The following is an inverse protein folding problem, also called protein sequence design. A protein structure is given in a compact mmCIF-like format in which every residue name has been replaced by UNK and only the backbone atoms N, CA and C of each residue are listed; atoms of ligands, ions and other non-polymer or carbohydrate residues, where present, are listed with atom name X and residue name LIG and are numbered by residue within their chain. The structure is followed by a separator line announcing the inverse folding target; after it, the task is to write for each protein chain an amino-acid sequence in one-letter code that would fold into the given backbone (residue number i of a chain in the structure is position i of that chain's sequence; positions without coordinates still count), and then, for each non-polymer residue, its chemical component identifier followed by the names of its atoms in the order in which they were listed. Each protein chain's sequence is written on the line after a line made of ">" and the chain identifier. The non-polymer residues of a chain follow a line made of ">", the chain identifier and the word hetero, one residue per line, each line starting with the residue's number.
data_IF_319277712696
#
_entry.id   IF_319277712696
#
_cell.length_a   1.000
_cell.length_b   1.000
_cell.length_c   1.000
_cell.angle_alpha   90.00
_cell.angle_beta   90.00
_cell.angle_gamma   90.00
#
_symmetry.space_group_name_H-M   'P 1'
#
loop_
_entity.id
_entity.type
_entity.pdbx_description
1 polymer ?
#
# COMPACT_ATOMS: atom_id res chain seq x y z
N UNK A 1 5.62 83.64 28.19
CA UNK A 1 5.32 83.13 26.94
C UNK A 1 6.28 82.61 26.48
N UNK A 2 6.33 81.67 25.63
CA UNK A 2 6.88 80.26 25.36
C UNK A 2 8.17 80.40 24.64
N UNK A 3 9.25 80.18 24.89
CA UNK A 3 10.24 79.32 24.45
C UNK A 3 10.54 78.06 24.53
N UNK A 4 9.51 77.21 23.82
CA UNK A 4 10.29 75.97 23.27
C UNK A 4 11.24 75.71 22.71
N UNK A 5 12.21 75.91 22.93
CA UNK A 5 12.89 75.41 21.91
C UNK A 5 13.12 73.57 22.21
N UNK A 6 12.38 73.44 20.52
CA UNK A 6 12.16 72.05 20.53
C UNK A 6 13.61 71.46 19.53
N UNK A 7 13.99 70.27 20.95
CA UNK A 7 14.85 70.01 20.54
C UNK A 7 14.88 69.02 19.23
N UNK A 8 14.65 69.46 18.01
CA UNK A 8 14.87 68.99 17.01
C UNK A 8 16.00 67.60 16.34
N UNK A 9 17.38 67.93 16.70
CA UNK A 9 18.69 67.66 16.80
C UNK A 9 18.56 66.23 17.62
N UNK A 10 17.45 65.99 18.32
CA UNK A 10 17.92 64.89 19.40
C UNK A 10 16.70 63.91 18.40
N UNK A 11 15.40 64.93 18.08
CA UNK A 11 14.38 64.18 17.07
C UNK A 11 14.77 63.25 15.74
N UNK A 12 15.84 64.56 15.00
CA UNK A 12 16.90 63.74 13.89
C UNK A 12 17.50 62.55 14.28
N UNK A 13 18.02 62.61 15.74
CA UNK A 13 18.96 61.53 15.56
C UNK A 13 18.36 60.07 16.15
N UNK A 14 17.00 59.66 17.25
CA UNK A 14 16.40 59.28 17.19
C UNK A 14 15.69 58.53 15.87
N UNK A 15 15.17 59.26 15.19
CA UNK A 15 14.79 58.74 13.59
C UNK A 15 16.10 58.21 12.96
N UNK A 16 17.33 58.75 12.73
CA UNK A 16 18.41 57.86 12.08
C UNK A 16 18.48 56.21 12.80
N UNK A 17 18.66 56.32 13.89
CA UNK A 17 18.58 55.07 14.84
C UNK A 17 17.80 53.93 14.51
N UNK A 18 16.45 54.53 14.45
CA UNK A 18 15.51 53.77 14.85
C UNK A 18 15.12 53.15 13.27
N UNK A 19 15.39 53.92 12.14
CA UNK A 19 15.82 53.57 10.68
C UNK A 19 16.73 52.73 10.59
N UNK A 20 17.30 52.34 11.17
CA UNK A 20 19.23 51.65 11.07
C UNK A 20 18.75 50.80 11.55
N UNK A 21 17.95 50.58 12.93
CA UNK A 21 18.09 49.52 13.39
C UNK A 21 16.52 48.43 12.39
N UNK A 22 15.73 49.36 11.95
CA UNK A 22 14.92 48.71 11.23
C UNK A 22 15.34 47.82 9.99
N UNK A 23 16.09 48.70 9.23
CA UNK A 23 16.91 47.89 8.90
C UNK A 23 17.26 46.96 8.58
N UNK A 24 18.34 46.73 10.00
CA UNK A 24 18.91 45.57 10.28
C UNK A 24 18.47 44.43 10.52
N UNK A 25 16.99 44.75 11.41
CA UNK A 25 16.20 43.73 11.80
C UNK A 25 15.41 43.04 10.09
N UNK A 26 14.82 43.87 9.44
CA UNK A 26 14.60 43.63 8.01
C UNK A 26 15.47 42.52 7.28
N UNK A 27 16.92 43.18 7.22
CA UNK A 27 17.73 42.42 6.51
C UNK A 27 17.92 40.72 7.19
N UNK A 28 17.63 40.52 8.59
CA UNK A 28 17.17 39.42 9.01
C UNK A 28 16.44 38.89 9.01
N UNK A 29 15.09 39.35 9.00
CA UNK A 29 13.94 38.38 8.77
C UNK A 29 13.82 38.18 7.01
N UNK A 30 14.81 39.08 6.21
CA UNK A 30 14.81 38.39 4.77
C UNK A 30 15.55 37.15 4.47
N UNK A 31 17.08 37.10 5.51
CA UNK A 31 17.71 35.92 5.17
C UNK A 31 16.85 34.60 5.79
N UNK A 32 16.20 35.17 6.78
CA UNK A 32 15.64 33.94 7.75
C UNK A 32 14.58 33.44 6.63
N UNK A 33 14.41 34.31 6.00
CA UNK A 33 12.67 33.90 5.76
C UNK A 33 13.17 33.22 4.00
N UNK A 34 14.13 33.90 3.10
CA UNK A 34 14.73 32.97 2.23
C UNK A 34 15.32 31.88 2.24
N UNK A 35 16.22 31.34 3.50
CA UNK A 35 16.65 30.22 3.93
C UNK A 35 15.44 29.37 4.19
N UNK A 36 14.29 29.55 4.56
CA UNK A 36 13.09 28.41 5.02
C UNK A 36 12.22 28.37 3.93
N UNK A 37 12.23 29.28 2.84
CA UNK A 37 11.58 28.81 1.93
C UNK A 37 12.50 27.97 1.23
N UNK A 38 13.73 28.39 0.65
CA UNK A 38 14.46 27.37 0.01
C UNK A 38 14.76 26.04 0.51
N UNK A 39 14.55 25.80 2.11
CA UNK A 39 14.39 24.29 2.82
C UNK A 39 13.62 23.70 2.60
N UNK A 40 12.23 24.81 2.77
CA UNK A 40 10.71 23.60 2.40
C UNK A 40 10.63 23.58 0.77
N UNK A 41 10.95 24.46 0.10
CA UNK A 41 11.26 23.80 -1.59
C UNK A 41 11.95 22.39 -1.80
N UNK A 42 13.04 22.49 -1.63
CA UNK A 42 13.96 21.57 -1.32
C UNK A 42 13.35 20.28 -0.41
N UNK A 43 12.44 20.18 0.57
CA UNK A 43 12.04 18.93 1.15
C UNK A 43 10.75 18.83 0.21
N UNK A 44 10.26 19.25 -0.34
CA UNK A 44 9.03 19.00 -1.17
C UNK A 44 9.30 18.40 -2.49
N UNK A 45 10.54 18.96 -3.07
CA UNK A 45 11.10 18.20 -3.83
C UNK A 45 11.48 16.80 -3.70
N UNK A 46 11.48 16.54 -2.89
CA UNK A 46 12.50 15.26 -2.36
C UNK A 46 11.23 14.74 -2.02
N UNK A 47 9.87 14.83 -1.62
CA UNK A 47 9.05 14.39 -1.44
C UNK A 47 8.64 13.85 -2.38
N UNK A 48 8.00 14.76 -3.32
CA UNK A 48 7.24 14.77 -4.66
C UNK A 48 8.87 13.72 -5.70
N UNK A 49 9.44 13.52 -5.34
CA UNK A 49 10.25 12.89 -6.21
C UNK A 49 10.44 11.15 -5.47
N UNK A 50 10.24 10.93 -4.38
CA UNK A 50 10.20 9.66 -3.22
C UNK A 50 9.58 9.16 -3.73
N UNK A 51 7.78 9.78 -3.10
CA UNK A 51 6.73 9.07 -4.22
C UNK A 51 6.22 9.40 -5.55
N UNK A 52 7.48 9.61 -6.59
CA UNK A 52 6.94 9.00 -7.86
C UNK A 52 7.71 7.67 -8.01
N UNK A 53 8.49 7.14 -6.69
CA UNK A 53 9.46 6.13 -6.91
C UNK A 53 8.70 4.65 -6.12
N UNK A 54 8.16 5.41 -5.58
CA UNK A 54 7.80 4.25 -3.82
C UNK A 54 6.83 3.29 -4.60
N UNK A 55 5.40 3.88 -4.53
CA UNK A 55 4.26 2.60 -4.59
C UNK A 55 4.33 2.59 -6.35
N UNK A 56 4.86 3.19 -7.47
CA UNK A 56 4.68 2.90 -8.96
C UNK A 56 6.19 2.21 -8.88
N UNK A 57 6.88 1.81 -8.37
CA UNK A 57 7.90 0.87 -8.61
C UNK A 57 7.68 -0.63 -7.94
N UNK A 58 6.56 -0.41 -7.19
CA UNK A 58 5.70 -1.94 -6.39
C UNK A 58 4.80 -2.44 -7.38
N UNK A 59 4.01 -1.35 -7.97
CA UNK A 59 3.03 -1.67 -8.41
C UNK A 59 3.19 -2.84 -9.62
N UNK A 60 4.35 -2.58 -10.03
CA UNK A 60 5.26 -3.18 -11.28
C UNK A 60 5.16 -4.69 -11.06
N UNK A 61 5.41 -5.02 -9.19
CA UNK A 61 6.36 -6.31 -8.55
C UNK A 61 4.80 -6.75 -8.25
N UNK A 62 3.82 -6.34 -7.86
CA UNK A 62 2.67 -7.24 -7.75
C UNK A 62 2.19 -8.01 -8.68
N UNK A 63 2.34 -7.77 -9.76
CA UNK A 63 1.79 -8.56 -10.77
C UNK A 63 2.67 -9.30 -11.81
N UNK A 64 3.86 -9.39 -11.14
CA UNK A 64 4.96 -10.29 -11.41
C UNK A 64 4.65 -12.03 -11.26
N UNK A 65 4.65 -12.98 -12.35
CA UNK A 65 4.28 -14.08 -13.05
C UNK A 65 5.32 -14.58 -11.31
N UNK A 66 4.69 -15.48 -10.85
CA UNK A 66 5.69 -16.20 -9.80
C UNK A 66 6.58 -16.95 -10.15
N UNK A 67 8.24 -17.40 -9.71
CA UNK A 67 9.02 -18.01 -10.40
C UNK A 67 8.74 -19.28 -10.83
N UNK A 68 7.74 -20.44 -9.60
CA UNK A 68 7.40 -21.30 -9.98
C UNK A 68 6.01 -21.65 -10.00
N UNK A 69 5.19 -20.84 -11.26
CA UNK A 69 3.62 -20.86 -10.79
C UNK A 69 2.70 -22.23 -11.66
N UNK A 70 3.72 -22.77 -12.18
CA UNK A 70 3.31 -24.30 -12.62
C UNK A 70 2.82 -25.26 -11.49
N UNK A 71 3.54 -25.67 -10.71
CA UNK A 71 3.68 -26.28 -9.45
C UNK A 71 2.39 -25.64 -8.41
N UNK A 72 2.02 -24.25 -8.49
CA UNK A 72 1.35 -23.08 -8.11
C UNK A 72 -0.24 -23.82 -8.55
N UNK A 73 -0.02 -23.93 -9.93
CA UNK A 73 -1.88 -24.23 -10.79
C UNK A 73 -1.65 -25.88 -10.23
N UNK A 74 -0.96 -26.68 -10.24
CA UNK A 74 -0.95 -27.99 -10.13
C UNK A 74 -1.25 -28.18 -8.68
N UNK A 75 -1.05 -27.63 -7.43
CA UNK A 75 -1.47 -27.44 -6.67
C UNK A 75 -3.25 -27.09 -6.20
N UNK A 76 -2.89 -26.01 -6.52
CA UNK A 76 -4.15 -25.20 -6.54
C UNK A 76 -5.56 -26.21 -6.84
N UNK A 77 -5.62 -26.50 -8.56
CA UNK A 77 -6.23 -27.89 -8.65
C UNK A 77 -6.42 -28.82 -8.04
N UNK A 78 -4.92 -29.66 -7.70
CA UNK A 78 -5.45 -31.01 -7.01
C UNK A 78 -6.08 -30.12 -5.65
N UNK A 79 -5.59 -29.49 -5.00
CA UNK A 79 -6.23 -29.06 -3.35
C UNK A 79 -7.53 -28.49 -3.66
N UNK A 80 -8.44 -27.65 -4.64
CA UNK A 80 -9.62 -27.45 -5.20
C UNK A 80 -10.69 -28.81 -4.94
N UNK A 81 -9.85 -29.79 -5.50
CA UNK A 81 -10.35 -30.86 -6.27
C UNK A 81 -10.92 -32.13 -4.76
N UNK A 82 -9.66 -32.21 -3.81
CA UNK A 82 -9.91 -32.40 -2.57
C UNK A 82 -10.98 -31.18 -1.67
N UNK A 83 -11.05 -29.81 -1.55
CA UNK A 83 -11.88 -29.21 -0.74
C UNK A 83 -13.39 -29.79 -1.33
N UNK A 84 -13.90 -29.91 -2.76
CA UNK A 84 -15.19 -30.39 -3.28
C UNK A 84 -15.44 -31.79 -3.08
N UNK A 85 -14.47 -32.59 -2.70
CA UNK A 85 -14.91 -33.84 -2.20
C UNK A 85 -14.92 -33.74 -0.51
N UNK A 86 -14.48 -33.39 -0.23
CA UNK A 86 -14.46 -33.21 1.56
C UNK A 86 -16.18 -32.58 2.06
N UNK A 87 -16.24 -31.41 1.04
CA UNK A 87 -17.61 -30.94 1.21
C UNK A 87 -18.69 -32.05 0.93
N UNK A 88 -18.74 -32.62 -0.02
CA UNK A 88 -19.30 -33.69 -1.00
C UNK A 88 -19.71 -34.40 0.17
N UNK A 89 -18.76 -34.96 0.46
CA UNK A 89 -18.59 -36.32 1.42
C UNK A 89 -18.79 -36.25 3.12
N UNK A 90 -19.03 -34.74 3.35
CA UNK A 90 -19.71 -33.99 4.51
C UNK A 90 -21.03 -33.96 4.65
N UNK A 91 -21.45 -33.68 3.32
CA UNK A 91 -23.20 -33.57 2.99
C UNK A 91 -23.93 -34.77 2.97
N UNK A 92 -23.30 -35.80 2.15
CA UNK A 92 -23.60 -36.91 2.12
C UNK A 92 -23.38 -37.61 3.45
N UNK A 93 -22.56 -37.82 4.42
CA UNK A 93 -22.41 -38.16 6.07
C UNK A 93 -23.12 -37.59 6.79
N UNK A 94 -23.46 -35.92 6.54
CA UNK A 94 -24.81 -35.05 7.16
C UNK A 94 -25.81 -35.91 7.37
N UNK A 95 -26.25 -36.67 6.31
CA UNK A 95 -27.33 -37.33 5.97
C UNK A 95 -27.76 -38.34 5.99
N UNK A 96 -26.78 -38.97 6.92
CA UNK A 96 -26.67 -40.28 7.31
C UNK A 96 -26.18 -41.66 6.30
N UNK A 97 -26.16 -41.24 5.01
CA UNK A 97 -26.30 -42.23 3.75
C UNK A 97 -24.54 -42.92 3.97
N UNK A 98 -23.60 -42.13 4.33
CA UNK A 98 -22.48 -43.22 4.44
C UNK A 98 -22.33 -43.38 6.19
N UNK A 99 -23.11 -43.87 6.87
CA UNK A 99 -23.26 -44.75 8.28
C UNK A 99 -22.61 -45.56 7.73
N UNK A 100 -21.35 -46.07 9.01
CA UNK A 100 -20.24 -47.11 8.84
C UNK A 100 -21.37 -48.56 9.27
N UNK A 101 -22.23 -48.68 8.81
CA UNK A 101 -23.43 -50.10 8.49
C UNK A 101 -22.98 -50.52 7.17
N UNK A 102 -22.66 -49.49 6.03
CA UNK A 102 -22.87 -49.73 4.69
C UNK A 102 -20.96 -49.94 4.61
N UNK A 103 -20.88 -51.18 4.64
CA UNK A 103 -19.51 -51.35 4.49
C UNK A 103 -18.93 -51.41 3.33
N UNK A 104 -17.93 -49.81 3.06
CA UNK A 104 -17.41 -49.73 1.78
C UNK A 104 -18.14 -48.85 1.05
N UNK A 105 -19.17 -48.30 1.40
CA UNK A 105 -19.46 -47.37 0.60
C UNK A 105 -18.71 -45.53 0.78
N UNK A 106 -17.99 -45.45 1.65
CA UNK A 106 -17.68 -44.65 1.72
C UNK A 106 -16.06 -44.63 0.88
N UNK A 107 -15.39 -45.64 0.57
CA UNK A 107 -14.55 -46.08 -0.25
C UNK A 107 -15.46 -46.12 -2.08
N UNK A 108 -16.28 -47.00 -1.99
CA UNK A 108 -16.80 -46.43 -3.51
C UNK A 108 -17.17 -44.70 -3.72
N UNK A 109 -17.81 -44.03 -3.15
CA UNK A 109 -18.38 -43.13 -3.08
C UNK A 109 -16.73 -41.78 -2.93
N UNK A 110 -15.80 -42.04 -2.40
CA UNK A 110 -14.00 -41.11 -2.44
C UNK A 110 -13.74 -41.69 -4.32
N UNK A 111 -13.88 -42.49 -4.76
CA UNK A 111 -13.27 -43.06 -5.77
C UNK A 111 -14.15 -42.44 -6.82
N UNK A 112 -16.05 -42.37 -6.60
CA UNK A 112 -16.30 -41.83 -7.74
C UNK A 112 -16.56 -40.14 -8.12
N UNK A 113 -16.62 -39.99 -6.98
CA UNK A 113 -16.20 -38.62 -6.62
C UNK A 113 -14.60 -37.87 -7.13
N UNK A 114 -13.65 -38.88 -6.69
CA UNK A 114 -12.33 -38.27 -7.20
C UNK A 114 -12.31 -38.01 -8.83
N UNK A 115 -12.90 -39.11 -9.65
CA UNK A 115 -13.24 -39.06 -10.81
C UNK A 115 -13.88 -38.24 -11.55
N UNK A 116 -14.82 -37.50 -11.46
CA UNK A 116 -16.29 -36.72 -11.20
C UNK A 116 -15.34 -35.29 -10.74
N UNK A 117 -14.90 -35.21 -10.34
CA UNK A 117 -14.30 -33.83 -9.22
C UNK A 117 -12.69 -33.26 -10.38
N UNK A 118 -11.86 -34.70 -11.35
CA UNK A 118 -11.33 -34.50 -11.83
C UNK A 118 -11.26 -33.22 -12.96
N UNK A 119 -12.54 -32.92 -13.66
CA UNK A 119 -13.03 -31.66 -14.55
C UNK A 119 -12.77 -30.20 -13.63
N UNK A 120 -13.32 -30.18 -12.66
CA UNK A 120 -13.26 -28.85 -12.04
C UNK A 120 -11.73 -27.98 -11.70
N UNK A 121 -10.88 -29.67 -11.13
CA UNK A 121 -9.52 -29.71 -10.77
C UNK A 121 -8.66 -28.79 -12.04
N UNK A 122 -8.58 -29.62 -13.05
CA UNK A 122 -8.38 -29.24 -14.10
C UNK A 122 -8.66 -27.85 -14.86
N UNK A 123 -10.07 -27.59 -14.37
CA UNK A 123 -10.36 -26.14 -15.24
C UNK A 123 -9.57 -24.86 -14.72
N UNK A 124 -9.63 -25.28 -12.67
CA UNK A 124 -8.92 -24.18 -11.81
C UNK A 124 -7.38 -24.28 -12.41
N UNK A 125 -6.56 -25.18 -12.38
CA UNK A 125 -5.35 -25.63 -12.66
C UNK A 125 -4.89 -25.10 -14.44
N UNK A 126 -5.81 -24.85 -15.49
CA UNK A 126 -5.15 -24.32 -16.73
C UNK A 126 -5.85 -23.03 -16.13
N UNK A 127 -6.98 -22.41 -16.03
CA UNK A 127 -7.31 -20.86 -16.19
C UNK A 127 -6.06 -20.53 -14.85
N UNK A 128 -5.67 -20.78 -13.65
CA UNK A 128 -4.43 -20.17 -12.90
C UNK A 128 -3.23 -20.13 -13.86
N UNK A 129 -3.18 -21.27 -14.51
CA UNK A 129 -1.53 -21.42 -15.72
C UNK A 129 -2.08 -20.44 -16.96
N UNK A 130 -3.35 -20.35 -16.89
CA UNK A 130 -3.07 -19.31 -18.72
C UNK A 130 -3.36 -17.71 -17.79
N UNK A 131 -3.73 -17.33 -16.44
CA UNK A 131 -3.50 -16.28 -16.08
C UNK A 131 -2.22 -16.07 -15.44
N UNK A 132 -1.04 -16.89 -15.92
CA UNK A 132 0.51 -16.25 -16.31
C UNK A 132 0.42 -15.52 -17.58
#
# INVERSE_FOLDING_TARGET
>A
MPHTNIQWFSIMNSLVIVLFLSGMVAMIMLRTLHKDIARYNQMDSVEDAQEEFGWKLVHGDVFRPPRKGMLLSVFLGSGTQIFIMTFITLFFACLGFLSPANRGALMTCAVVLWVLLGTPAGYVAARLYKCK
#
